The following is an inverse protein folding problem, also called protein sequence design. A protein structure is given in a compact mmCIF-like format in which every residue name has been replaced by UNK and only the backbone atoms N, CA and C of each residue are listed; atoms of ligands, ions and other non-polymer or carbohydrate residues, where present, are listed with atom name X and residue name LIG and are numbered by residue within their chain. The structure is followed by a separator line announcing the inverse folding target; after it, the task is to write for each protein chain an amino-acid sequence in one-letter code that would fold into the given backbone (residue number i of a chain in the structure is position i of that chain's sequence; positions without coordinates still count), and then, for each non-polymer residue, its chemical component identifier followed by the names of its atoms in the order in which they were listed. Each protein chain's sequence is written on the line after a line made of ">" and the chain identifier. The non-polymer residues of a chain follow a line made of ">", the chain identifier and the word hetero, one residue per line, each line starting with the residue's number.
data_IF_379110365511
#
_entry.id   IF_379110365511
#
_cell.length_a   1.000
_cell.length_b   1.000
_cell.length_c   1.000
_cell.angle_alpha   90.00
_cell.angle_beta   90.00
_cell.angle_gamma   90.00
#
_symmetry.space_group_name_H-M   'P 1'
#
loop_
_entity.id
_entity.type
_entity.pdbx_description
1 polymer ?
#
# COMPACT_ATOMS: atom_id res chain seq x y z
N UNK A 1 -14.18 11.19 13.06
CA UNK A 1 -14.16 9.94 12.89
C UNK A 1 -14.38 9.90 11.25
N UNK A 2 -13.34 8.50 11.50
CA UNK A 2 -13.16 8.04 9.94
C UNK A 2 -13.99 7.66 9.07
N UNK A 3 -14.18 7.86 7.94
CA UNK A 3 -15.41 7.54 6.62
C UNK A 3 -14.09 6.80 5.07
N UNK A 4 -15.02 5.67 4.67
CA UNK A 4 -14.29 5.36 3.91
C UNK A 4 -15.23 5.97 2.63
N UNK A 5 -14.31 6.32 1.42
CA UNK A 5 -15.37 7.25 0.34
C UNK A 5 -15.03 6.09 -0.92
N UNK A 6 -15.88 6.42 -1.88
CA UNK A 6 -15.86 5.43 -3.10
C UNK A 6 -15.24 6.55 -4.06
N UNK A 7 -15.30 6.54 -5.32
CA UNK A 7 -14.69 7.39 -6.38
C UNK A 7 -15.24 8.42 -6.88
N UNK A 8 -16.67 8.49 -6.34
CA UNK A 8 -17.34 9.63 -6.55
C UNK A 8 -16.72 10.83 -5.84
N UNK A 9 -16.39 10.74 -4.53
CA UNK A 9 -15.93 11.76 -3.63
C UNK A 9 -14.79 12.75 -4.66
N UNK A 10 -14.39 12.69 -5.78
CA UNK A 10 -13.86 13.16 -6.76
C UNK A 10 -14.61 14.45 -6.84
N UNK A 11 -15.68 14.31 -6.63
CA UNK A 11 -17.09 15.58 -7.09
C UNK A 11 -17.31 16.92 -5.81
N UNK A 12 -17.24 15.86 -4.87
CA UNK A 12 -17.65 16.50 -3.13
C UNK A 12 -16.62 17.51 -2.82
N UNK A 13 -16.79 18.00 -1.37
CA UNK A 13 -16.18 19.67 -1.42
C UNK A 13 -15.59 18.54 0.08
N UNK A 14 -14.10 18.19 -0.33
CA UNK A 14 -13.07 18.17 0.23
C UNK A 14 -12.11 19.22 0.61
N UNK A 15 -11.41 18.86 1.55
CA UNK A 15 -10.01 19.59 1.85
C UNK A 15 -9.24 19.87 0.36
N UNK A 16 -9.08 21.16 0.58
CA UNK A 16 -8.21 21.25 -1.06
C UNK A 16 -6.79 20.23 -1.51
N UNK A 17 -5.98 19.51 -0.21
CA UNK A 17 -4.92 19.02 -0.28
C UNK A 17 -5.67 17.46 -0.46
N UNK A 18 -6.74 17.18 0.08
CA UNK A 18 -7.43 16.03 -0.42
C UNK A 18 -7.79 15.92 -1.80
N UNK A 19 -8.61 16.94 -2.24
CA UNK A 19 -8.92 16.69 -3.51
C UNK A 19 -7.55 16.61 -4.80
N UNK A 20 -6.74 17.56 -4.46
CA UNK A 20 -5.65 17.20 -4.97
C UNK A 20 -4.95 15.84 -5.11
N UNK A 21 -5.11 15.62 -4.03
CA UNK A 21 -4.41 13.89 -4.23
C UNK A 21 -5.35 12.97 -4.69
N UNK A 22 -6.96 13.27 -4.32
CA UNK A 22 -7.71 12.22 -5.08
C UNK A 22 -6.96 12.71 -7.31
N UNK A 23 -7.33 13.65 -7.73
CA UNK A 23 -7.16 14.45 -8.77
C UNK A 23 -5.84 13.69 -9.42
N UNK A 24 -4.91 13.94 -8.32
CA UNK A 24 -3.08 13.28 -9.24
C UNK A 24 -3.43 11.95 -9.21
N UNK A 25 -4.39 11.30 -7.91
CA UNK A 25 -4.62 9.57 -8.22
C UNK A 25 -5.11 9.15 -9.68
N UNK A 26 -6.76 9.85 -9.87
CA UNK A 26 -7.49 9.96 -10.81
C UNK A 26 -6.68 9.96 -12.40
N UNK A 27 -5.79 10.60 -12.01
CA UNK A 27 -4.58 11.34 -13.31
C UNK A 27 -3.75 9.99 -13.70
N UNK A 28 -2.80 10.00 -12.69
CA UNK A 28 -2.44 8.37 -12.53
C UNK A 28 -2.63 7.15 -12.70
N UNK A 29 -3.50 7.23 -12.60
CA UNK A 29 -4.42 5.51 -12.81
C UNK A 29 -4.95 5.51 -14.17
N UNK A 30 -5.51 6.40 -14.57
CA UNK A 30 -6.53 6.54 -15.77
C UNK A 30 -5.09 7.07 -17.03
N UNK A 31 -4.12 7.67 -16.76
CA UNK A 31 -3.18 7.62 -17.50
C UNK A 31 -3.09 7.07 -18.83
N UNK A 32 -3.58 7.89 -20.39
CA UNK A 32 -4.40 6.61 -21.21
C UNK A 32 -2.69 6.45 -22.04
N UNK A 33 -1.49 6.98 -22.47
CA UNK A 33 -0.57 6.34 -23.38
C UNK A 33 0.61 5.74 -21.62
N UNK A 34 1.07 6.27 -20.90
CA UNK A 34 1.79 6.00 -19.73
C UNK A 34 0.90 5.11 -18.43
N UNK A 35 0.89 3.80 -19.09
CA UNK A 35 -0.48 3.00 -18.13
C UNK A 35 0.38 3.07 -16.91
N UNK A 36 -0.37 2.98 -15.99
CA UNK A 36 -0.01 2.83 -14.67
C UNK A 36 0.08 0.76 -14.41
N UNK A 37 1.47 0.29 -13.84
CA UNK A 37 1.84 -0.77 -13.79
C UNK A 37 1.11 -1.78 -13.44
N UNK A 38 0.20 -1.44 -12.17
CA UNK A 38 -0.69 -2.98 -11.65
C UNK A 38 -1.89 -2.57 -12.47
N UNK A 39 -2.02 -3.97 -13.02
CA UNK A 39 -3.16 -3.80 -13.61
C UNK A 39 -4.53 -4.27 -12.67
N UNK A 40 -4.27 -5.18 -12.23
CA UNK A 40 -5.41 -5.39 -10.91
C UNK A 40 -5.97 -3.90 -10.00
N UNK A 41 -4.99 -3.04 -9.88
CA UNK A 41 -5.40 -1.56 -9.49
C UNK A 41 -6.04 -0.83 -10.23
N UNK A 42 -5.48 -0.82 -11.97
CA UNK A 42 -6.65 -0.15 -12.45
C UNK A 42 -8.08 -0.81 -12.55
N UNK A 43 -8.15 -1.78 -12.39
CA UNK A 43 -9.64 -3.04 -12.78
C UNK A 43 -10.39 -2.36 -11.22
N UNK A 44 -9.79 -1.94 -10.34
CA UNK A 44 -10.40 -1.88 -8.63
C UNK A 44 -10.80 -0.86 -9.30
N UNK A 45 -10.06 0.43 -9.61
CA UNK A 45 -10.74 1.85 -10.08
C UNK A 45 -11.75 1.72 -10.70
N UNK A 46 -11.53 1.34 -12.00
CA UNK A 46 -11.90 1.42 -13.23
C UNK A 46 -14.07 0.60 -12.62
N UNK A 47 -14.17 -0.48 -11.80
CA UNK A 47 -14.60 -1.12 -11.53
C UNK A 47 -15.45 -0.45 -10.34
N UNK A 48 -15.13 0.41 -9.67
CA UNK A 48 -15.61 1.09 -8.18
C UNK A 48 -15.01 0.42 -7.26
N UNK A 49 -14.20 -0.49 -7.50
CA UNK A 49 -14.14 -1.33 -6.18
C UNK A 49 -12.81 -0.73 -4.96
N UNK A 50 -12.61 -0.11 -5.42
CA UNK A 50 -11.57 1.00 -4.58
C UNK A 50 -12.30 1.41 -3.74
N UNK A 51 -11.65 1.55 -2.44
CA UNK A 51 -12.25 2.58 -1.28
C UNK A 51 -10.93 3.72 -1.07
N UNK A 52 -11.74 4.67 -0.64
CA UNK A 52 -10.12 6.00 -0.51
C UNK A 52 -10.56 6.21 0.73
N UNK A 53 -9.33 6.73 1.77
CA UNK A 53 -9.25 7.17 3.06
C UNK A 53 -8.25 8.63 3.23
N UNK A 54 -8.49 9.23 4.22
CA UNK A 54 -7.40 10.26 3.92
C UNK A 54 -7.18 10.11 5.76
N UNK A 55 -6.09 11.04 6.13
CA UNK A 55 -5.14 10.87 7.17
C UNK A 55 -4.41 12.08 7.00
N UNK A 56 -4.01 12.21 8.60
CA UNK A 56 -3.34 13.41 9.30
C UNK A 56 -1.82 13.33 8.66
N UNK A 57 -0.83 14.33 9.28
CA UNK A 57 0.37 14.07 9.19
C UNK A 57 0.82 12.72 9.26
N UNK A 58 1.88 11.85 8.45
CA UNK A 58 2.13 10.65 9.22
C UNK A 58 3.07 10.43 10.02
N UNK A 59 3.47 11.48 10.38
CA UNK A 59 4.59 11.79 12.06
C UNK A 59 3.74 11.83 13.08
N UNK A 60 2.23 12.32 12.90
CA UNK A 60 1.75 12.86 14.39
C UNK A 60 0.96 11.26 14.56
N UNK A 61 0.92 11.12 15.86
CA UNK A 61 -0.21 10.36 16.44
C UNK A 61 -1.37 9.77 16.04
N UNK A 62 -2.42 10.55 15.49
CA UNK A 62 -3.54 11.00 14.78
C UNK A 62 -3.50 10.29 13.81
N UNK A 63 -2.39 10.40 12.75
CA UNK A 63 -2.65 9.53 11.46
C UNK A 63 -2.85 7.67 12.23
N UNK A 64 -2.05 7.31 12.70
CA UNK A 64 -2.29 5.80 13.54
C UNK A 64 -3.37 5.53 13.58
N UNK A 65 -4.76 6.24 14.42
CA UNK A 65 -5.59 6.64 14.97
C UNK A 65 -6.42 6.29 13.37
N UNK A 66 -6.31 7.15 13.13
CA UNK A 66 -6.93 7.64 11.37
C UNK A 66 -6.97 6.14 10.57
N UNK A 67 -5.70 5.73 10.25
CA UNK A 67 -5.29 4.17 9.59
C UNK A 67 -6.29 3.19 10.32
N UNK A 68 -5.69 2.80 11.55
CA UNK A 68 -6.31 1.96 12.37
C UNK A 68 -7.92 1.68 12.07
N UNK A 69 -8.60 3.20 12.12
CA UNK A 69 -10.18 2.80 12.32
C UNK A 69 -10.62 2.67 10.32
N UNK A 70 -9.76 3.04 9.73
CA UNK A 70 -10.10 3.07 8.31
C UNK A 70 -9.34 1.29 7.97
N UNK A 71 -9.21 0.68 8.38
CA UNK A 71 -8.45 -0.70 8.13
C UNK A 71 -9.42 -1.49 9.16
N UNK A 72 -9.39 -1.07 10.30
CA UNK A 72 -10.86 -1.88 10.66
C UNK A 72 -12.49 -1.53 10.14
N UNK A 73 -12.66 -0.28 9.31
CA UNK A 73 -14.19 -0.54 8.81
C UNK A 73 -13.77 -1.36 7.53
N UNK A 74 -12.85 -0.94 6.87
CA UNK A 74 -12.40 -1.81 5.30
C UNK A 74 -12.22 -3.05 5.41
N UNK A 75 -11.18 -4.06 6.60
CA UNK A 75 -11.82 -5.18 6.54
C UNK A 75 -12.89 -6.11 6.90
N UNK A 76 -13.51 -5.33 7.74
CA UNK A 76 -15.21 -5.81 7.99
C UNK A 76 -16.15 -6.19 6.35
N UNK A 77 -15.83 -5.04 5.63
CA UNK A 77 -17.17 -4.46 4.51
C UNK A 77 -15.67 -4.98 3.30
N UNK A 78 -14.73 -5.41 3.13
CA UNK A 78 -13.82 -5.46 2.03
C UNK A 78 -14.36 -6.71 1.29
N UNK A 79 -14.69 -7.63 1.94
CA UNK A 79 -15.61 -9.26 1.07
C UNK A 79 -16.81 -8.75 0.37
N UNK A 80 -17.37 -7.59 0.45
CA UNK A 80 -18.34 -7.03 -0.50
C UNK A 80 -17.99 -6.11 -1.66
N UNK A 81 -16.95 -5.53 -1.54
CA UNK A 81 -16.45 -4.22 -2.73
C UNK A 81 -15.41 -4.95 -3.62
N UNK A 82 -15.42 -6.87 -4.06
CA UNK A 82 -15.51 -6.86 -5.60
C UNK A 82 -13.73 -7.57 -5.23
N UNK A 83 -13.37 -8.19 -5.96
CA UNK A 83 -12.62 -9.18 -6.04
C UNK A 83 -11.00 -8.37 -6.60
N UNK A 84 -11.17 -6.60 -7.30
CA UNK A 84 -10.30 -6.14 -6.99
C UNK A 84 -10.21 -5.05 -5.92
N UNK A 85 -10.50 -5.30 -4.82
CA UNK A 85 -10.32 -3.78 -4.44
C UNK A 85 -9.30 -3.73 -2.90
N UNK A 86 -9.55 -2.38 -3.20
CA UNK A 86 -7.86 -1.96 -2.25
C UNK A 86 -8.39 -0.94 -1.47
N UNK A 87 -7.67 -0.46 -0.57
CA UNK A 87 -7.95 1.19 0.64
C UNK A 87 -7.15 2.01 0.10
N UNK A 88 -7.28 2.91 -0.35
CA UNK A 88 -6.08 3.96 -1.07
C UNK A 88 -6.17 5.02 0.03
N UNK A 89 -4.89 5.39 0.92
CA UNK A 89 -4.91 6.32 1.90
C UNK A 89 -3.56 6.98 1.91
N UNK A 90 -4.65 8.37 1.31
CA UNK A 90 -3.71 9.66 1.32
C UNK A 90 -3.46 10.18 2.84
N UNK A 91 -1.63 10.78 3.12
CA UNK A 91 -1.71 11.16 3.85
C UNK A 91 -1.40 12.85 3.79
N UNK A 92 -1.94 13.62 4.47
CA UNK A 92 -1.46 15.27 5.15
C UNK A 92 0.02 14.98 4.80
N UNK A 93 0.58 15.69 4.02
CA UNK A 93 2.07 15.65 3.22
C UNK A 93 2.32 17.02 3.35
N UNK A 94 3.26 17.79 4.63
CA UNK A 94 3.66 19.48 4.61
C UNK A 94 4.55 19.66 3.91
N UNK A 95 5.03 20.60 3.46
CA UNK A 95 6.06 21.24 2.67
C UNK A 95 7.79 20.50 3.16
N UNK A 96 7.48 20.94 4.42
CA UNK A 96 9.05 20.13 4.89
C UNK A 96 8.94 18.60 5.20
N UNK A 97 8.14 17.88 4.96
CA UNK A 97 7.89 16.38 4.92
C UNK A 97 8.43 16.44 3.50
N UNK A 98 7.77 16.96 2.39
CA UNK A 98 8.05 16.86 1.24
C UNK A 98 9.55 16.96 0.59
N UNK A 99 10.23 18.22 0.70
CA UNK A 99 11.15 18.64 0.69
C UNK A 99 12.50 17.62 1.61
N UNK A 100 12.25 17.73 2.52
CA UNK A 100 13.89 17.36 3.86
C UNK A 100 13.62 15.99 3.85
N UNK A 101 12.65 15.06 3.31
CA UNK A 101 12.31 13.28 3.41
C UNK A 101 13.61 13.10 2.18
N UNK A 102 14.14 11.55 2.27
CA UNK A 102 14.81 10.93 1.14
C UNK A 102 13.60 9.42 1.45
N UNK A 103 14.03 9.28 0.57
CA UNK A 103 13.38 7.89 0.09
C UNK A 103 13.67 6.84 1.56
N UNK A 104 15.15 6.87 1.46
CA UNK A 104 14.97 6.07 2.87
C UNK A 104 14.31 6.61 4.31
N UNK A 105 14.21 7.96 4.91
CA UNK A 105 13.98 8.59 5.90
C UNK A 105 12.11 8.38 5.86
N UNK A 106 10.96 8.42 4.69
CA UNK A 106 9.94 7.81 4.08
C UNK A 106 9.46 6.49 4.60
N UNK A 107 10.77 5.55 4.39
CA UNK A 107 10.89 4.60 4.26
C UNK A 107 10.65 3.89 6.15
N UNK A 108 11.65 4.47 7.02
CA UNK A 108 11.69 4.55 8.59
C UNK A 108 10.11 5.16 9.00
N UNK A 109 9.35 6.57 8.64
CA UNK A 109 8.41 6.45 8.69
C UNK A 109 7.16 5.84 8.58
N UNK A 110 7.48 4.87 7.31
CA UNK A 110 6.32 4.28 7.11
C UNK A 110 6.28 2.58 7.80
N UNK A 111 7.73 2.43 8.33
CA UNK A 111 7.46 1.72 9.27
C UNK A 111 7.46 1.88 10.60
N UNK A 112 7.68 3.13 10.99
CA UNK A 112 7.02 3.71 12.45
C UNK A 112 5.20 3.52 12.22
N UNK A 113 4.86 3.83 11.25
CA UNK A 113 3.40 4.41 11.36
C UNK A 113 2.72 2.78 11.32
N UNK A 114 3.19 2.11 10.72
CA UNK A 114 2.66 0.44 11.04
C UNK A 114 2.55 -0.21 12.57
N UNK A 115 4.04 0.00 12.94
CA UNK A 115 4.42 -0.13 14.08
C UNK A 115 2.88 0.37 15.18
N UNK A 116 2.82 1.55 15.53
CA UNK A 116 1.90 2.51 15.83
C UNK A 116 0.24 1.78 15.60
N UNK A 117 0.14 1.59 14.34
CA UNK A 117 -1.08 1.28 13.88
C UNK A 117 -1.25 -0.22 14.47
N UNK A 118 0.14 -0.99 14.15
CA UNK A 118 -0.12 -2.28 15.18
C UNK A 118 -0.77 -2.24 16.49
N UNK A 119 0.14 -1.77 17.08
CA UNK A 119 0.02 -1.25 18.91
C UNK A 119 -1.65 -1.40 19.33
N UNK A 120 -2.72 -0.44 18.22
CA UNK A 120 -3.28 0.02 18.25
C UNK A 120 -5.03 -1.19 17.67
N UNK A 121 -4.40 -2.48 17.49
CA UNK A 121 -5.36 -3.60 16.77
C UNK A 121 -5.96 -3.97 18.51
N UNK A 122 -7.35 -4.11 18.25
CA UNK A 122 -8.31 -4.44 19.22
C UNK A 122 -7.76 -6.06 19.43
N UNK A 123 -8.14 -6.89 18.53
CA UNK A 123 -7.98 -7.78 18.17
C UNK A 123 -6.60 -8.82 18.31
N UNK A 124 -6.84 -10.15 18.16
CA UNK A 124 -5.12 -10.96 18.90
C UNK A 124 -4.51 -11.31 17.30
N UNK A 125 -3.80 -11.44 17.00
CA UNK A 125 -2.67 -11.97 15.68
C UNK A 125 -3.48 -13.49 15.33
N UNK A 126 -3.22 -13.08 14.01
CA UNK A 126 -4.14 -14.50 13.65
C UNK A 126 -3.01 -15.61 13.48
N UNK A 127 -3.67 -16.65 14.33
CA UNK A 127 -2.86 -17.78 14.46
C UNK A 127 -1.76 -18.78 13.90
N UNK A 128 -2.29 -18.16 12.33
CA UNK A 128 -1.77 -18.96 11.41
C UNK A 128 -1.01 -18.01 10.75
N UNK A 129 -0.59 -16.68 11.13
CA UNK A 129 0.57 -16.52 10.50
C UNK A 129 1.17 -15.99 11.56
N UNK A 130 2.85 -16.00 10.93
CA UNK A 130 4.10 -16.28 11.79
C UNK A 130 4.37 -14.71 12.70
N UNK A 131 4.63 -14.47 13.85
CA UNK A 131 4.31 -13.20 14.19
C UNK A 131 6.19 -12.59 13.81
N UNK A 132 7.16 -13.35 13.11
CA UNK A 132 8.36 -13.33 12.73
C UNK A 132 8.83 -12.58 11.52
N UNK A 133 8.60 -11.59 11.55
CA UNK A 133 9.46 -10.49 10.27
C UNK A 133 9.73 -11.53 9.44
N UNK A 134 10.75 -12.22 9.85
CA UNK A 134 11.48 -12.97 9.11
C UNK A 134 11.42 -14.67 8.93
N UNK A 135 9.99 -15.03 8.83
CA UNK A 135 9.02 -16.09 8.10
C UNK A 135 8.74 -16.00 6.95
N UNK A 136 8.70 -16.38 6.13
CA UNK A 136 8.16 -15.91 4.94
C UNK A 136 6.64 -16.07 4.91
N UNK A 137 5.79 -16.64 5.72
CA UNK A 137 4.63 -16.67 5.86
C UNK A 137 4.29 -15.25 6.64
N UNK A 138 5.08 -14.45 7.33
CA UNK A 138 4.67 -13.28 7.63
C UNK A 138 3.85 -12.39 6.64
N UNK A 139 3.34 -11.14 7.06
CA UNK A 139 2.28 -10.44 6.80
C UNK A 139 1.93 -9.35 7.58
N UNK A 140 1.66 -8.56 6.98
CA UNK A 140 1.09 -7.14 7.88
C UNK A 140 -0.47 -7.49 8.12
N UNK A 141 -0.92 -7.71 9.65
CA UNK A 141 -2.46 -8.19 10.17
C UNK A 141 -2.69 -7.05 10.87
N UNK A 142 -3.64 -6.64 10.45
CA UNK A 142 -5.03 -5.69 11.42
C UNK A 142 -6.69 -5.96 11.56
N UNK A 143 -7.17 -6.36 12.70
CA UNK A 143 -8.32 -6.59 12.65
C UNK A 143 -8.85 -8.10 12.16
N UNK A 144 -7.85 -8.97 12.42
CA UNK A 144 -7.95 -10.26 11.69
C UNK A 144 -7.50 -10.72 10.25
N UNK A 145 -7.32 -9.48 9.51
CA UNK A 145 -6.88 -9.38 7.81
C UNK A 145 -5.15 -9.40 8.06
N UNK A 146 -5.09 -9.82 6.80
CA UNK A 146 -4.31 -10.17 6.22
C UNK A 146 -3.83 -9.14 5.48
N UNK A 147 -2.75 -8.14 4.93
CA UNK A 147 -2.55 -6.72 4.07
C UNK A 147 -1.41 -7.25 3.50
N UNK A 148 -1.25 -7.01 1.98
CA UNK A 148 -0.34 -6.11 1.13
C UNK A 148 -0.21 -4.64 1.32
N UNK A 149 1.03 -4.56 1.85
CA UNK A 149 0.81 -2.88 1.99
C UNK A 149 2.02 -2.10 1.00
N UNK A 150 1.60 -1.48 0.06
CA UNK A 150 2.16 -0.66 -0.73
C UNK A 150 2.65 0.61 -0.39
N UNK A 151 3.69 1.31 -0.71
CA UNK A 151 4.04 2.88 -0.44
C UNK A 151 4.44 3.25 -1.52
N UNK A 152 3.95 4.53 -1.64
CA UNK A 152 4.24 5.81 -2.72
C UNK A 152 4.52 7.15 -1.64
N UNK A 153 5.78 7.80 -2.50
CA UNK A 153 5.91 8.69 -1.44
C UNK A 153 6.45 9.78 -2.86
N UNK A 154 6.54 10.95 -2.27
CA UNK A 154 7.11 12.39 -3.23
C UNK A 154 8.66 12.41 -3.33
N UNK A 155 9.46 11.73 -2.54
CA UNK A 155 10.93 11.28 -2.81
C UNK A 155 11.19 10.21 -3.77
N UNK A 156 10.81 9.34 -4.20
CA UNK A 156 10.68 8.87 -5.35
C UNK A 156 11.03 9.79 -6.88
N UNK A 157 11.84 9.32 -7.60
CA UNK A 157 12.02 10.17 -8.69
C UNK A 157 12.34 9.23 -9.86
N UNK A 158 12.82 7.77 -9.15
CA UNK A 158 13.43 7.12 -10.01
C UNK A 158 12.67 5.33 -10.34
N UNK A 159 11.74 5.41 -9.44
CA UNK A 159 11.15 4.51 -9.46
C UNK A 159 9.07 5.64 -10.06
N UNK A 160 9.11 6.07 -10.80
CA UNK A 160 8.02 6.47 -10.97
C UNK A 160 6.59 5.59 -10.37
N UNK A 161 6.80 4.62 -10.59
CA UNK A 161 5.46 3.57 -10.59
C UNK A 161 5.52 3.57 -8.34
N UNK A 162 6.03 4.07 -8.15
CA UNK A 162 6.76 4.41 -6.38
C UNK A 162 6.30 6.27 -6.23
N UNK A 163 6.40 6.73 -7.18
CA UNK A 163 6.44 8.16 -6.64
C UNK A 163 4.64 8.81 -6.86
N UNK A 164 4.17 9.66 -5.79
CA UNK A 164 3.10 10.12 -5.59
C UNK A 164 3.16 11.43 -4.97
N UNK A 165 2.55 12.42 -5.36
CA UNK A 165 2.66 13.71 -4.83
C UNK A 165 2.46 13.73 -3.13
N UNK A 166 2.16 12.99 -2.81
CA UNK A 166 1.77 13.04 -1.17
C UNK A 166 2.10 11.57 -0.96
N UNK A 167 2.34 11.47 0.70
CA UNK A 167 2.48 9.65 1.12
C UNK A 167 1.00 8.87 0.91
N UNK A 168 1.60 7.76 0.53
CA UNK A 168 -0.08 7.24 -0.04
C UNK A 168 0.51 5.49 -0.08
N UNK A 169 -0.64 5.65 0.96
CA UNK A 169 -0.50 3.84 1.04
C UNK A 169 -2.03 3.48 0.25
N UNK A 170 -1.47 2.19 -0.88
CA UNK A 170 -2.43 0.77 -1.11
C UNK A 170 -2.23 0.13 -0.31
N UNK A 171 -3.62 -0.55 0.61
CA UNK A 171 -3.62 -2.04 1.68
C UNK A 171 -4.96 -2.73 0.53
N UNK A 172 -4.11 -3.79 0.30
CA UNK A 172 -4.39 -4.86 -1.04
C UNK A 172 -5.09 -6.23 0.41
N UNK A 173 -6.17 -6.39 0.44
CA UNK A 173 -6.19 -7.81 1.38
C UNK A 173 -5.58 -8.82 1.06
N UNK A 174 -5.13 -10.04 1.51
CA UNK A 174 -4.80 -10.99 1.22
C UNK A 174 -5.29 -12.04 0.07
N UNK A 175 -6.44 -11.99 1.07
CA UNK A 175 -7.90 -12.81 0.23
C UNK A 175 -7.94 -12.41 -1.46
N UNK A 176 -7.63 -10.70 -1.78
CA UNK A 176 -7.59 -10.46 -3.48
C UNK A 176 -6.44 -10.83 -3.62
N UNK A 177 -5.30 -11.16 -3.29
CA UNK A 177 -4.03 -11.13 -3.96
C UNK A 177 -3.73 -12.61 -4.38
N UNK A 178 -4.19 -13.67 -3.44
CA UNK A 178 -4.66 -15.17 -3.26
C UNK A 178 -5.84 -15.28 -4.68
N UNK A 179 -6.81 -14.53 -4.93
CA UNK A 179 -8.03 -14.50 -5.94
C UNK A 179 -7.28 -14.64 -7.61
N UNK A 180 -6.24 -13.81 -7.52
CA UNK A 180 -4.96 -13.85 -8.55
C UNK A 180 -3.96 -14.42 -8.49
N UNK A 181 -3.89 -15.26 -8.25
CA UNK A 181 -3.24 -16.77 -7.60
C UNK A 181 -3.39 -17.70 -7.87
N UNK A 182 -4.72 -17.75 -7.85
CA UNK A 182 -5.46 -19.09 -8.23
C UNK A 182 -5.55 -20.10 -9.25
N UNK A 183 -5.00 -19.05 -10.21
CA UNK A 183 -4.75 -19.68 -11.64
C UNK A 183 -3.08 -19.56 -12.32
N UNK A 184 -2.46 -20.23 -11.58
CA UNK A 184 -1.20 -20.47 -11.99
C UNK A 184 -0.47 -19.77 -13.91
N UNK A 185 -1.57 -20.38 -14.41
CA UNK A 185 -1.63 -19.83 -16.17
C UNK A 185 -1.40 -18.35 -16.23
N UNK A 186 -2.86 -18.02 -15.26
CA UNK A 186 -3.35 -16.72 -15.51
C UNK A 186 -2.08 -15.49 -14.59
N UNK A 187 -2.38 -16.09 -13.52
CA UNK A 187 -0.66 -15.21 -12.20
C UNK A 187 0.62 -15.29 -13.72
N UNK A 188 0.98 -15.85 -13.70
CA UNK A 188 1.99 -16.31 -14.54
C UNK A 188 2.42 -14.80 -15.87
N UNK A 189 1.01 -14.79 -16.58
CA UNK A 189 0.76 -13.99 -17.90
C UNK A 189 0.85 -12.22 -17.53
N UNK A 190 -0.16 -12.75 -16.18
CA UNK A 190 -0.43 -11.19 -15.62
C UNK A 190 0.87 -10.87 -14.73
N UNK A 191 1.78 -11.72 -14.49
CA UNK A 191 3.16 -10.82 -13.71
C UNK A 191 3.96 -10.74 -15.10
N UNK A 192 4.02 -11.56 -16.12
CA UNK A 192 5.10 -11.08 -17.45
C UNK A 192 4.36 -9.35 -17.55
N UNK A 193 2.94 -9.12 -17.87
CA UNK A 193 2.51 -8.10 -18.22
C UNK A 193 3.36 -7.04 -17.49
N UNK A 194 2.61 -7.09 -15.69
CA UNK A 194 3.28 -6.37 -14.81
C UNK A 194 4.59 -5.72 -14.98
N UNK A 195 5.61 -6.23 -14.87
CA UNK A 195 7.32 -6.29 -15.20
C UNK A 195 7.31 -5.73 -16.57
N UNK A 196 6.44 -6.32 -17.72
CA UNK A 196 6.97 -5.26 -18.47
C UNK A 196 6.20 -3.67 -19.48
N UNK A 197 5.34 -3.65 -18.01
CA UNK A 197 4.90 -2.35 -17.74
C UNK A 197 5.77 -1.40 -16.80
N UNK A 198 6.48 -2.11 -15.90
CA UNK A 198 7.45 -1.62 -14.83
C UNK A 198 8.29 -1.00 -15.82
N UNK A 199 8.78 -1.92 -16.79
CA UNK A 199 10.33 -1.67 -17.39
C UNK A 199 10.23 -0.23 -18.71
N UNK A 200 9.10 -0.19 -18.77
CA UNK A 200 8.14 1.18 -19.71
C UNK A 200 7.95 2.31 -18.41
N UNK A 201 7.64 1.99 -17.61
CA UNK A 201 6.77 3.13 -16.67
C UNK A 201 8.23 3.59 -15.40
N UNK A 202 9.06 2.69 -15.09
CA UNK A 202 10.18 3.32 -14.49
C UNK A 202 11.61 3.79 -14.82
N UNK A 203 12.10 4.54 -14.56
CA UNK A 203 13.42 4.90 -15.01
C UNK A 203 14.62 3.64 -14.67
N UNK A 204 13.95 3.05 -13.90
CA UNK A 204 15.55 1.84 -13.44
C UNK A 204 14.72 0.71 -13.44
N UNK A 205 15.46 -0.49 -13.52
CA UNK A 205 14.82 -1.86 -13.48
C UNK A 205 13.94 -2.67 -12.27
N UNK A 206 13.34 -3.06 -12.68
CA UNK A 206 12.33 -3.60 -11.21
C UNK A 206 13.39 -4.06 -10.11
N UNK A 207 12.86 -4.17 -8.82
CA UNK A 207 13.87 -3.95 -7.81
C UNK A 207 13.66 -5.60 -7.69
N UNK A 208 14.83 -5.72 -7.13
CA UNK A 208 15.49 -7.14 -7.06
C UNK A 208 14.44 -7.96 -6.15
N UNK A 209 14.13 -7.65 -4.63
CA UNK A 209 13.03 -7.83 -4.01
C UNK A 209 11.46 -7.82 -4.62
N UNK A 210 11.27 -7.66 -5.77
CA UNK A 210 9.83 -7.76 -6.53
C UNK A 210 9.93 -9.52 -6.69
N UNK A 211 9.75 -9.76 -5.66
CA UNK A 211 9.98 -11.26 -6.00
C UNK A 211 8.33 -12.26 -5.93
N UNK A 212 7.95 -13.29 -5.92
CA UNK A 212 7.03 -14.16 -6.22
C UNK A 212 6.86 -14.40 -4.43
N UNK A 213 5.29 -14.07 -4.46
CA UNK A 213 4.70 -14.41 -3.03
C UNK A 213 5.10 -16.54 -2.68
N UNK A 214 5.20 -16.69 -1.64
CA UNK A 214 5.49 -18.27 -1.62
C UNK A 214 7.15 -18.64 -2.29
N UNK A 215 7.43 -17.94 -2.54
CA UNK A 215 9.22 -18.24 -3.02
C UNK A 215 9.40 -18.60 -1.58
N UNK A 216 10.25 -19.23 -1.15
CA UNK A 216 11.05 -19.32 -0.23
C UNK A 216 12.01 -18.36 0.01
N UNK A 217 12.65 -17.96 -0.60
CA UNK A 217 13.56 -16.02 -0.32
C UNK A 217 12.71 -15.05 -0.20
N UNK A 218 11.06 -15.61 -0.33
CA UNK A 218 10.53 -13.94 -0.49
C UNK A 218 9.70 -13.79 1.46
N UNK A 219 10.37 -12.55 1.61
CA UNK A 219 9.95 -12.03 2.20
C UNK A 219 9.06 -10.77 1.91
N UNK A 220 7.63 -10.54 2.08
CA UNK A 220 6.69 -10.19 1.43
C UNK A 220 7.11 -8.35 1.93
N UNK A 221 7.42 -8.55 3.70
CA UNK A 221 8.05 -6.99 3.70
C UNK A 221 8.67 -6.15 3.27
N UNK A 222 9.94 -6.84 2.38
CA UNK A 222 10.36 -6.45 1.88
C UNK A 222 10.08 -5.84 0.49
N UNK A 223 9.04 -5.95 -0.10
CA UNK A 223 7.68 -5.32 -1.43
C UNK A 223 6.90 -4.58 -0.82
N UNK A 224 6.85 -4.31 0.21
CA UNK A 224 6.15 -2.85 0.74
C UNK A 224 6.18 -1.71 0.78
N UNK A 225 7.42 -1.48 0.68
CA UNK A 225 8.34 -0.23 0.72
C UNK A 225 9.79 -0.93 -0.28
N UNK A 226 10.33 -0.12 -1.55
CA UNK A 226 10.90 0.09 -2.74
C UNK A 226 11.86 0.82 -3.07
N UNK A 227 13.10 1.15 -2.56
CA UNK A 227 14.01 2.18 -2.60
C UNK A 227 14.07 1.90 -4.43
N UNK A 228 14.47 3.74 -4.41
CA UNK A 228 15.28 3.87 -6.04
C UNK A 228 16.39 3.81 -6.19
N UNK A 229 16.53 2.71 -5.39
CA UNK A 229 17.91 1.91 -5.66
C UNK A 229 17.70 0.90 -5.63
N UNK A 230 18.55 -0.01 -5.45
CA UNK A 230 18.55 -1.87 -5.71
C UNK A 230 18.54 -2.60 -4.12
N UNK A 231 18.81 -1.67 -2.70
CA UNK A 231 19.11 -1.61 -1.54
C UNK A 231 18.13 -1.79 -0.80
N UNK A 232 17.96 -2.43 0.36
CA UNK A 232 16.68 -3.22 1.10
C UNK A 232 17.21 -3.08 2.38
N UNK A 233 16.49 -3.34 3.72
CA UNK A 233 16.81 -3.20 5.08
C UNK A 233 17.37 -4.44 4.78
N UNK A 234 18.35 -4.78 5.88
CA UNK A 234 18.65 -6.08 6.37
C UNK A 234 18.01 -7.20 6.96
N UNK A 235 16.94 -6.23 8.12
CA UNK A 235 15.89 -6.74 9.12
C UNK A 235 14.55 -6.07 8.52
N UNK A 236 13.49 -6.45 8.89
CA UNK A 236 12.35 -6.47 9.09
C UNK A 236 11.91 -5.20 10.47
N UNK A 237 11.77 -3.84 9.95
CA UNK A 237 11.56 -3.09 11.42
C UNK A 237 10.46 -3.04 12.03
N UNK A 238 9.61 -3.82 11.43
CA UNK A 238 8.34 -4.25 12.75
C UNK A 238 8.54 -4.58 13.65
N UNK A 239 8.40 -4.24 14.76
CA UNK A 239 8.04 -4.70 16.34
C UNK A 239 6.62 -4.67 16.31
N UNK A 240 5.92 -6.32 16.46
CA UNK A 240 4.53 -6.58 16.88
C UNK A 240 4.67 -6.17 18.66
N UNK A 241 4.01 -5.39 19.13
CA UNK A 241 3.49 -5.36 20.24
C UNK A 241 3.05 -6.44 20.93
N UNK A 242 3.64 -7.00 22.14
CA UNK A 242 3.00 -8.44 22.47
C UNK A 242 2.23 -7.97 23.35
N UNK A 243 0.44 -8.19 23.11
CA UNK A 243 -0.62 -8.00 24.49
C UNK A 243 -0.59 -9.17 24.69
N UNK A 244 0.08 -9.18 25.88
CA UNK A 244 0.07 -10.36 26.76
C UNK A 244 -1.53 -10.40 27.38
#
# INVERSE_FOLDING_TARGET
>A
MVKLYEKDILYAPLESWQQEAMSAFDAKITHKTLKFPCIPAYQGYILNQMKFGFASDPRDENASFELAGLLKKYGQASRNMGIYTALIVFFKTPEDLKSQYTVSDYEMLFWQLLNRVSSLDETNWVESISQDPHDPTWEFCFHHERYFVYCATPAHEKRKSRHFPTFMLAITPRWVLDEFSASISKAEKMKKMIRTRLEKYDNIPPHPDLKWYGQQDNYEWKQYYLRDDDTSLPSCPFKHAWKK
#
